data_IF_665527841818
#
_entry.id   IF_665527841818
#
_cell.length_a   1.000
_cell.length_b   1.000
_cell.length_c   1.000
_cell.angle_alpha   90.00
_cell.angle_beta   90.00
_cell.angle_gamma   90.00
#
_symmetry.space_group_name_H-M   'P 1'
#
loop_
_entity.id
_entity.type
_entity.pdbx_description
1 polymer ?
#
# COMPACT_ATOMS: atom_id res chain seq x y z
N UNK A 1 6.96 11.22 -2.90
CA UNK A 1 6.31 11.60 -1.74
C UNK A 1 5.66 10.08 -0.78
N UNK A 2 5.16 10.24 -0.13
CA UNK A 2 4.30 9.23 0.28
C UNK A 2 3.32 8.90 0.13
N UNK A 3 1.95 9.65 -0.54
CA UNK A 3 1.21 9.21 -1.07
C UNK A 3 1.52 8.30 -2.31
N UNK A 4 2.54 9.27 -3.38
CA UNK A 4 3.08 8.38 -4.60
C UNK A 4 3.82 6.83 -3.81
N UNK A 5 4.42 6.67 -2.57
CA UNK A 5 4.67 5.74 -2.58
C UNK A 5 3.39 4.54 -1.79
N UNK A 6 2.66 4.58 -1.45
CA UNK A 6 1.46 3.95 -0.98
C UNK A 6 0.65 3.44 -2.34
N UNK A 7 0.39 4.21 -3.35
CA UNK A 7 -0.10 3.75 -4.67
C UNK A 7 0.44 2.64 -5.14
N UNK A 8 1.47 3.34 -5.37
CA UNK A 8 2.98 2.39 -5.86
C UNK A 8 3.18 0.81 -5.54
N UNK A 9 3.15 1.14 -4.25
CA UNK A 9 3.00 -0.31 -3.71
C UNK A 9 1.95 -0.67 -3.65
N UNK A 10 0.73 -0.27 -3.57
CA UNK A 10 -0.64 -1.50 -4.15
C UNK A 10 -0.19 -2.01 -5.92
N UNK A 11 -0.28 -1.01 -6.30
CA UNK A 11 -0.02 -1.15 -7.56
C UNK A 11 0.61 -2.80 -7.47
N UNK A 12 2.05 -2.62 -6.85
CA UNK A 12 2.96 -3.41 -6.98
C UNK A 12 2.14 -4.82 -6.58
N UNK A 13 1.63 -4.62 -5.90
CA UNK A 13 0.80 -6.23 -4.80
C UNK A 13 -0.04 -6.66 -5.87
N UNK A 14 -0.39 -5.54 -7.02
CA UNK A 14 -1.22 -6.18 -8.18
C UNK A 14 -0.52 -6.58 -9.25
N UNK A 15 -0.20 -7.70 -9.72
CA UNK A 15 0.64 -8.17 -11.04
C UNK A 15 -0.19 -8.66 -12.25
N UNK A 16 -1.18 -8.47 -11.70
CA UNK A 16 -2.37 -8.92 -13.25
C UNK A 16 -3.58 -7.37 -13.47
N UNK A 17 -2.81 -6.78 -12.67
CA UNK A 17 -3.02 -4.83 -13.07
C UNK A 17 -4.42 -4.46 -11.74
N UNK A 18 -4.52 -3.20 -10.90
CA UNK A 18 -4.71 -2.66 -10.58
C UNK A 18 -5.73 -1.57 -11.32
N UNK A 19 -7.12 -2.03 -10.95
CA UNK A 19 -8.14 -0.87 -11.13
C UNK A 19 -7.87 0.83 -10.48
N UNK A 20 -8.37 2.03 -10.85
CA UNK A 20 -8.10 3.61 -9.95
C UNK A 20 -8.75 3.35 -8.92
N UNK A 21 -10.04 2.43 -9.17
CA UNK A 21 -11.33 2.33 -8.00
C UNK A 21 -10.74 1.70 -7.07
N UNK A 22 -10.35 0.34 -7.04
CA UNK A 22 -9.82 -0.27 -6.23
C UNK A 22 -8.65 0.34 -5.37
N UNK A 23 -7.86 1.10 -5.82
CA UNK A 23 -6.71 1.75 -5.73
C UNK A 23 -7.11 2.97 -4.58
N UNK A 24 -8.11 3.80 -4.99
CA UNK A 24 -8.42 4.98 -4.40
C UNK A 24 -8.89 4.44 -2.93
N UNK A 25 -9.83 3.17 -3.32
CA UNK A 25 -10.71 2.63 -1.70
C UNK A 25 -9.20 1.89 -0.75
N UNK A 26 -8.43 1.10 -1.44
CA UNK A 26 -6.96 0.64 -0.27
C UNK A 26 -6.59 1.62 0.25
N UNK A 27 -6.21 2.61 -0.39
CA UNK A 27 -5.20 3.92 0.12
C UNK A 27 -6.20 4.53 0.89
N UNK A 28 -7.18 5.21 0.99
CA UNK A 28 -8.58 5.82 1.56
C UNK A 28 -8.34 7.31 0.73
N UNK A 29 -8.21 7.26 -0.53
CA UNK A 29 -7.66 8.75 -1.07
C UNK A 29 -9.10 8.59 -2.17
N UNK A 30 -9.19 10.08 -1.94
CA UNK A 30 -10.02 10.59 -3.68
C UNK A 30 -9.92 9.72 -4.99
N UNK A 31 -10.48 9.85 -5.73
CA UNK A 31 -10.51 8.92 -7.19
C UNK A 31 -9.70 10.16 -7.83
N UNK A 32 -10.08 11.56 -7.93
CA UNK A 32 -9.22 12.65 -8.02
C UNK A 32 -7.53 12.55 -7.83
N UNK A 33 -7.72 12.50 -6.86
CA UNK A 33 -5.99 12.46 -5.91
C UNK A 33 -5.28 11.26 -6.24
N UNK A 34 -6.00 10.04 -6.56
CA UNK A 34 -5.53 8.87 -6.98
C UNK A 34 -5.03 8.86 -9.07
N UNK A 35 -5.72 9.67 -9.80
CA UNK A 35 -5.83 10.07 -11.00
C UNK A 35 -4.18 10.83 -11.27
N UNK A 36 -4.05 12.26 -10.28
CA UNK A 36 -3.44 12.67 -9.83
C UNK A 36 -1.76 11.94 -9.86
N UNK A 37 -2.02 11.20 -8.80
CA UNK A 37 -0.96 10.52 -8.77
C UNK A 37 0.17 9.11 -9.62
N UNK A 38 -1.11 8.99 -10.36
CA UNK A 38 -1.22 7.52 -11.52
C UNK A 38 -0.40 8.66 -12.78
N UNK A 39 -1.01 9.60 -12.81
CA UNK A 39 -0.30 11.02 -13.99
C UNK A 39 1.54 11.15 -13.56
N UNK A 40 1.99 11.33 -12.29
CA UNK A 40 3.24 11.70 -11.79
C UNK A 40 3.76 10.38 -12.02
N UNK A 41 3.47 9.71 -11.55
CA UNK A 41 4.18 7.63 -11.24
C UNK A 41 4.21 7.43 -12.92
N UNK A 42 3.73 7.25 -14.02
CA UNK A 42 3.64 7.50 -15.57
C UNK A 42 4.87 8.27 -15.83
N UNK A 43 4.31 9.20 -16.03
CA UNK A 43 5.82 10.47 -16.13
C UNK A 43 7.06 9.82 -15.78
N UNK A 44 6.83 9.50 -14.44
CA UNK A 44 8.61 9.09 -13.64
C UNK A 44 8.47 7.65 -14.27
N UNK A 45 8.27 6.94 -15.53
CA UNK A 45 8.59 5.83 -15.90
C UNK A 45 8.17 4.99 -14.75
N UNK A 46 7.28 4.79 -13.97
CA UNK A 46 6.84 3.47 -12.15
C UNK A 46 6.25 2.79 -12.64
N UNK A 47 5.03 3.42 -13.62
CA UNK A 47 3.97 2.51 -13.79
C UNK A 47 3.38 2.61 -15.52
N UNK A 48 2.52 2.00 -16.06
CA UNK A 48 1.86 1.98 -16.93
C UNK A 48 0.63 1.64 -17.12
N UNK A 49 -0.33 2.52 -17.92
CA UNK A 49 -1.67 1.96 -17.47
C UNK A 49 -2.35 1.75 -19.18
N UNK A 50 -3.08 0.49 -19.28
CA UNK A 50 -3.82 0.14 -19.94
C UNK A 50 -5.38 -0.05 -20.40
N UNK A 51 -5.65 0.08 -21.05
CA UNK A 51 -7.64 0.83 -21.28
C UNK A 51 -8.10 -0.88 -21.32
N UNK A 52 -8.70 -1.70 -20.60
CA UNK A 52 -9.68 -2.71 -21.10
C UNK A 52 -9.62 -2.98 -22.48
N UNK A 53 -9.94 -4.12 -23.14
CA UNK A 53 -10.28 -4.18 -24.74
C UNK A 53 -12.05 -3.98 -24.51
N UNK A 54 -12.31 -4.85 -24.01
CA UNK A 54 -13.89 -4.77 -23.46
C UNK A 54 -14.33 -3.89 -23.32
N UNK A 55 -14.39 -3.04 -22.23
CA UNK A 55 -14.92 -1.76 -21.76
C UNK A 55 -13.73 -0.74 -21.73
N UNK A 56 -14.26 0.32 -22.60
CA UNK A 56 -12.53 1.57 -22.12
C UNK A 56 -12.57 2.09 -20.85
N UNK A 57 -14.15 2.39 -20.31
CA UNK A 57 -13.83 2.73 -19.15
C UNK A 57 -13.18 2.23 -18.06
N UNK A 58 -12.66 1.50 -18.17
CA UNK A 58 -11.83 0.92 -17.37
C UNK A 58 -10.54 0.75 -17.73
N UNK A 59 -9.33 0.68 -16.60
CA UNK A 59 -8.20 1.45 -16.90
C UNK A 59 -7.64 0.31 -16.01
N UNK A 60 -6.36 -0.35 -16.13
CA UNK A 60 -5.44 -1.20 -15.62
C UNK A 60 -4.36 -0.48 -15.27
N UNK A 61 -3.66 -0.72 -14.10
CA UNK A 61 -2.33 0.05 -13.48
C UNK A 61 -1.39 -0.96 -13.29
N UNK A 62 -0.32 -1.65 -14.13
CA UNK A 62 0.44 -2.02 -13.80
C UNK A 62 2.14 -1.34 -13.24
N UNK A 63 3.08 -2.19 -12.45
CA UNK A 63 4.07 -1.23 -12.03
C UNK A 63 5.44 -2.18 -13.14
N UNK A 64 6.03 -0.71 -13.56
CA UNK A 64 7.60 -1.20 -14.20
C UNK A 64 8.48 -1.66 -13.18
N UNK A 65 9.63 -2.30 -14.00
CA UNK A 65 10.93 -2.84 -13.48
C UNK A 65 11.19 -1.53 -12.11
N UNK A 66 11.77 0.13 -12.85
CA UNK A 66 11.57 1.10 -12.13
C UNK A 66 11.36 1.46 -10.83
N UNK A 67 9.68 1.39 -11.09
CA UNK A 67 8.56 1.23 -9.57
C UNK A 67 8.74 0.61 -8.94
N UNK A 68 9.14 -1.14 -9.31
CA UNK A 68 9.43 -1.88 -8.57
C UNK A 68 11.01 -2.25 -7.60
N UNK A 69 11.97 -1.18 -8.48
CA UNK A 69 13.42 -1.14 -8.08
C UNK A 69 13.22 -0.15 -6.97
N UNK A 70 12.38 0.96 -7.17
CA UNK A 70 12.09 2.04 -6.13
C UNK A 70 11.35 2.01 -5.18
N UNK A 71 10.64 1.01 -5.02
CA UNK A 71 9.37 0.68 -3.58
C UNK A 71 10.39 -0.24 -3.04
N UNK A 72 11.12 -1.40 -3.42
CA UNK A 72 11.75 -2.28 -2.41
C UNK A 72 13.12 -1.67 -2.16
N UNK A 73 13.79 -0.85 -2.80
CA UNK A 73 14.84 0.34 -2.32
C UNK A 73 14.45 0.84 -0.73
N UNK A 74 13.25 1.52 -0.96
CA UNK A 74 12.40 2.29 0.37
C UNK A 74 12.15 1.00 1.27
N UNK A 75 11.40 -0.01 1.40
CA UNK A 75 11.17 -1.05 2.12
C UNK A 75 12.12 -1.19 2.52
N UNK A 76 13.43 -1.92 2.44
CA UNK A 76 14.61 -2.47 2.55
C UNK A 76 15.28 -1.56 3.08
N UNK A 77 15.18 -0.06 2.72
CA UNK A 77 15.80 0.84 3.86
C UNK A 77 14.89 1.26 5.15
N UNK A 78 13.80 1.25 5.42
CA UNK A 78 12.71 1.27 5.88
C UNK A 78 13.32 -0.20 7.40
N UNK A 79 13.38 -1.24 6.82
CA UNK A 79 13.55 -2.78 6.94
C UNK A 79 14.79 -2.42 8.29
N UNK A 80 15.62 -1.95 7.45
CA UNK A 80 16.89 -1.45 8.08
C UNK A 80 16.94 -0.46 9.11
N UNK A 81 16.17 0.37 9.10
CA UNK A 81 16.01 1.51 10.40
C UNK A 81 14.70 1.06 11.34
N UNK A 82 14.30 0.61 11.05
CA UNK A 82 13.51 -0.58 12.33
C UNK A 82 14.44 -1.56 13.07
N UNK A 83 14.39 -2.06 12.12
CA UNK A 83 16.06 -3.37 12.89
C UNK A 83 16.85 -2.61 13.97
N UNK A 84 17.12 -1.96 13.54
CA UNK A 84 18.68 -1.07 14.14
C UNK A 84 17.24 0.20 15.37
N UNK A 85 16.40 0.16 15.16
CA UNK A 85 15.50 0.58 16.57
C UNK A 85 15.06 0.12 17.24
N UNK A 86 15.00 -1.08 17.05
CA UNK A 86 14.48 -2.62 17.89
C UNK A 86 15.28 -2.85 18.28
N UNK A 87 16.74 -2.49 17.96
CA UNK A 87 17.64 -3.40 18.36
C UNK A 87 18.10 -4.06 19.74
N UNK A 88 17.47 -3.14 20.74
CA UNK A 88 17.72 -2.78 22.11
C UNK A 88 16.54 -3.92 22.68
N UNK A 89 15.66 -4.24 22.11
CA UNK A 89 14.03 -4.63 22.58
C UNK A 89 13.72 -6.02 22.58
N UNK A 90 13.92 -6.67 23.65
CA UNK A 90 14.22 -8.17 23.56
C UNK A 90 13.15 -8.86 22.78
N UNK A 91 13.18 -10.06 22.27
CA UNK A 91 12.60 -10.78 21.66
C UNK A 91 10.93 -11.38 22.68
N UNK A 92 11.32 -11.42 23.75
CA UNK A 92 10.11 -11.60 25.18
C UNK A 92 9.36 -10.30 24.71
N UNK A 93 10.06 -9.03 25.10
CA UNK A 93 9.60 -7.87 25.02
C UNK A 93 8.33 -7.65 23.75
N UNK A 94 8.99 -8.16 22.59
CA UNK A 94 8.66 -7.65 21.37
C UNK A 94 7.19 -8.86 21.11
N UNK A 95 7.43 -9.83 21.79
CA UNK A 95 6.05 -10.57 21.81
C UNK A 95 4.87 -10.46 22.49
N UNK A 96 5.40 -9.59 23.98
CA UNK A 96 4.05 -9.23 24.55
C UNK A 96 3.63 -8.15 24.02
N UNK A 97 4.87 -7.35 23.26
CA UNK A 97 4.13 -6.34 22.44
C UNK A 97 3.05 -6.61 21.61
N UNK A 98 3.69 -7.66 20.96
CA UNK A 98 2.98 -7.96 19.53
C UNK A 98 0.99 -8.63 20.17
N UNK A 99 1.23 -9.62 20.72
CA UNK A 99 0.19 -10.14 21.81
C UNK A 99 -1.06 -8.46 22.16
N UNK A 100 -0.46 -7.94 22.85
CA UNK A 100 -1.43 -6.57 23.29
C UNK A 100 -1.33 -6.12 22.13
N UNK A 101 -1.15 -5.50 21.05
CA UNK A 101 -1.58 -4.84 19.66
C UNK A 101 -2.31 -5.79 19.09
N UNK A 102 -2.22 -7.13 18.85
CA UNK A 102 -3.22 -8.08 18.59
C UNK A 102 -4.50 -8.17 18.63
N UNK A 103 -4.42 -7.58 20.47
CA UNK A 103 -5.37 -8.38 21.04
C UNK A 103 -5.90 -6.24 21.07
N UNK A 104 -5.55 -5.63 21.11
CA UNK A 104 -6.11 -4.22 20.81
C UNK A 104 -6.99 -3.94 19.06
N UNK A 105 -6.25 -4.53 18.15
CA UNK A 105 -6.91 -4.04 17.21
C UNK A 105 -8.18 -5.18 16.99
N UNK A 106 -8.25 -6.31 17.72
CA UNK A 106 -9.45 -7.43 17.89
C UNK A 106 -10.14 -6.88 18.35
N UNK A 107 -10.14 -6.24 19.42
CA UNK A 107 -11.00 -5.23 19.98
C UNK A 107 -11.82 -4.38 19.85
N UNK A 108 -10.72 -3.32 19.20
CA UNK A 108 -11.19 -2.27 17.84
C UNK A 108 -12.27 -2.78 17.07
N UNK A 109 -11.66 -3.78 16.39
CA UNK A 109 -12.91 -4.52 15.48
C UNK A 109 -14.20 -5.01 15.57
N UNK A 110 -14.28 -5.63 16.79
CA UNK A 110 -15.37 -6.08 17.27
C UNK A 110 -16.19 -4.96 17.83
N UNK A 111 -15.86 -4.09 18.09
CA UNK A 111 -16.39 -2.65 18.37
C UNK A 111 -17.07 -1.88 17.40
N UNK A 112 -16.17 -1.79 16.46
CA UNK A 112 -16.29 -0.70 15.03
C UNK A 112 -17.54 -1.51 14.35
N UNK A 113 -17.37 -3.04 14.01
CA UNK A 113 -18.08 -3.82 12.91
C UNK A 113 -19.37 -4.43 13.74
N UNK A 114 -19.06 -4.39 14.86
CA UNK A 114 -20.53 -4.81 16.05
C UNK A 114 -22.09 -4.26 15.34
N UNK A 115 -22.89 -5.20 15.42
CA UNK A 115 -24.24 -4.32 14.89
C UNK A 115 -24.65 -3.57 16.19
N UNK A 116 -25.04 -2.44 15.95
CA UNK A 116 -25.19 -1.45 17.26
C UNK A 116 -26.85 -1.90 18.01
N UNK A 117 -27.44 -2.66 17.02
CA UNK A 117 -28.86 -3.10 17.18
C UNK A 117 -29.34 -3.86 18.89
#
# INVERSE_FOLDING_TARGET
>A
SYPQFLILDAVLRRPEGAEPTALAEECFMPKQTVTGLLDQLERAGFIRRERCETDRRRTRVFCLPAGDVFVTGIMEELDRHEQAALASISAEDMETFNNVYAAIVDGLEKHLFSDPS
#
